data_IF_160492933061
#
_entry.id   IF_160492933061
#
_cell.length_a   1.000
_cell.length_b   1.000
_cell.length_c   1.000
_cell.angle_alpha   90.00
_cell.angle_beta   90.00
_cell.angle_gamma   90.00
#
_symmetry.space_group_name_H-M   'P 1'
#
loop_
_entity.id
_entity.type
_entity.pdbx_description
1 polymer ?
#
# COMPACT_ATOMS: atom_id res chain seq x y z
N UNK A 1 34.27 7.53 80.84
CA UNK A 1 34.70 7.96 80.89
C UNK A 1 34.38 8.15 78.97
N UNK A 2 33.40 9.15 78.66
CA UNK A 2 32.34 9.58 77.82
C UNK A 2 32.92 10.75 76.85
N UNK A 3 33.66 9.90 75.50
CA UNK A 3 34.37 11.13 74.32
C UNK A 3 32.87 10.76 73.67
N UNK A 4 31.72 12.15 73.74
CA UNK A 4 30.83 12.82 72.53
C UNK A 4 31.88 13.52 71.82
N UNK A 5 32.56 13.13 70.32
CA UNK A 5 33.39 14.09 69.52
C UNK A 5 32.25 13.60 68.14
N UNK A 6 31.27 15.33 67.78
CA UNK A 6 31.57 15.56 66.72
C UNK A 6 30.02 16.29 66.07
N UNK A 7 29.94 17.27 67.20
CA UNK A 7 28.64 18.54 66.50
C UNK A 7 29.35 19.31 66.00
N UNK A 8 29.84 19.37 64.25
CA UNK A 8 30.54 20.83 63.89
C UNK A 8 30.18 19.89 61.97
N UNK A 9 29.78 18.92 61.56
CA UNK A 9 30.14 18.26 60.06
C UNK A 9 28.59 18.46 59.52
N UNK A 10 27.38 18.98 59.89
CA UNK A 10 26.30 18.95 59.04
C UNK A 10 26.10 17.25 58.82
N UNK A 11 26.60 16.66 58.95
CA UNK A 11 26.51 15.53 58.78
C UNK A 11 25.78 14.61 59.47
N UNK A 12 24.34 14.58 59.64
CA UNK A 12 23.45 13.79 60.63
C UNK A 12 24.06 12.09 60.59
N UNK A 13 23.96 11.75 62.19
CA UNK A 13 24.56 10.42 62.71
C UNK A 13 23.58 9.60 61.72
N UNK A 14 24.19 8.38 61.09
CA UNK A 14 23.34 7.32 60.35
C UNK A 14 22.36 6.88 60.91
N UNK A 15 21.02 6.81 60.81
CA UNK A 15 19.92 6.01 61.55
C UNK A 15 19.35 4.63 60.56
N UNK A 16 19.75 3.83 61.14
CA UNK A 16 19.78 2.46 60.14
C UNK A 16 18.04 2.38 60.23
N UNK A 17 17.49 2.70 61.33
CA UNK A 17 15.92 2.11 61.53
C UNK A 17 15.46 2.85 60.37
N UNK A 18 15.88 4.20 59.92
CA UNK A 18 15.04 4.93 59.35
C UNK A 18 15.12 4.43 57.89
N UNK A 19 16.12 3.89 57.77
CA UNK A 19 16.28 3.72 56.07
C UNK A 19 15.87 2.39 55.98
N UNK A 20 15.80 1.32 56.97
CA UNK A 20 14.78 0.24 57.20
C UNK A 20 13.30 0.18 56.65
N UNK A 21 12.94 1.74 57.70
CA UNK A 21 11.48 1.74 57.81
C UNK A 21 10.79 2.16 56.10
N UNK A 22 11.93 3.15 55.40
CA UNK A 22 11.38 3.74 54.15
C UNK A 22 11.51 2.41 53.09
N UNK A 23 12.54 1.63 53.27
CA UNK A 23 12.57 0.37 52.21
C UNK A 23 11.35 -0.87 52.17
N UNK A 24 10.55 -0.52 53.67
CA UNK A 24 9.49 -1.21 53.52
C UNK A 24 8.40 -0.94 53.37
N UNK A 25 8.02 0.15 53.47
CA UNK A 25 6.75 0.92 53.09
C UNK A 25 6.34 0.39 51.11
N UNK A 26 5.23 -0.16 50.87
CA UNK A 26 4.91 -1.05 50.18
C UNK A 26 4.44 0.50 49.10
N UNK A 27 5.21 0.06 47.89
CA UNK A 27 5.94 0.47 46.49
C UNK A 27 4.23 1.52 46.15
N UNK A 28 3.90 2.75 46.04
CA UNK A 28 2.85 3.11 45.70
C UNK A 28 3.10 2.87 44.32
N UNK A 29 2.04 1.90 43.49
CA UNK A 29 1.70 1.78 41.77
C UNK A 29 2.00 3.36 41.19
N UNK A 30 3.14 2.96 40.59
CA UNK A 30 3.43 4.04 39.99
C UNK A 30 2.71 3.63 38.23
N UNK A 31 1.02 4.37 38.71
CA UNK A 31 0.48 4.32 37.63
C UNK A 31 1.59 4.96 36.20
N UNK A 32 1.70 4.62 35.25
CA UNK A 32 1.99 4.86 34.65
C UNK A 32 1.89 5.69 33.42
N UNK A 33 1.97 7.27 34.27
CA UNK A 33 0.89 8.30 33.11
C UNK A 33 2.25 8.35 31.95
N UNK A 34 1.72 7.76 30.56
CA UNK A 34 1.65 8.00 29.64
C UNK A 34 2.47 9.37 29.45
N UNK A 35 3.74 9.62 29.26
CA UNK A 35 3.93 11.23 29.12
C UNK A 35 4.20 11.63 27.39
N UNK A 36 3.31 12.23 26.78
CA UNK A 36 3.43 12.93 25.82
C UNK A 36 4.53 12.65 25.01
N UNK A 37 4.81 11.71 24.20
CA UNK A 37 5.96 11.59 23.17
C UNK A 37 5.97 12.88 23.08
N UNK A 38 7.19 13.42 22.83
CA UNK A 38 7.24 14.42 21.83
C UNK A 38 8.03 13.55 20.70
N UNK A 39 7.30 13.53 19.20
CA UNK A 39 8.01 12.59 18.48
C UNK A 39 9.45 12.82 18.05
N UNK A 40 10.09 12.13 18.27
CA UNK A 40 11.74 11.91 17.85
C UNK A 40 12.01 10.90 16.34
N UNK A 41 12.88 11.44 15.61
CA UNK A 41 13.25 11.19 14.03
C UNK A 41 13.60 9.77 14.47
N UNK A 42 13.55 9.17 15.38
CA UNK A 42 13.76 7.90 15.46
C UNK A 42 12.58 7.16 15.71
N UNK A 43 11.46 7.27 15.62
CA UNK A 43 10.35 7.20 15.40
C UNK A 43 9.61 6.78 14.20
N UNK A 44 10.40 7.21 13.33
CA UNK A 44 10.12 6.89 12.20
C UNK A 44 10.87 4.97 11.39
N UNK A 45 11.69 4.50 12.36
CA UNK A 45 12.01 2.87 12.43
C UNK A 45 10.11 2.12 12.82
N UNK A 46 9.91 2.80 13.93
CA UNK A 46 8.92 2.08 14.61
C UNK A 46 7.65 2.13 13.40
N UNK A 47 7.37 3.43 12.81
CA UNK A 47 6.48 3.68 11.65
C UNK A 47 6.72 3.19 9.96
N UNK A 48 7.41 2.52 9.83
CA UNK A 48 8.17 2.10 8.49
C UNK A 48 7.32 0.74 8.48
N UNK A 49 6.96 -0.04 9.33
CA UNK A 49 6.64 -1.43 8.94
C UNK A 49 4.97 -1.65 9.82
N UNK A 50 4.31 -1.07 10.57
CA UNK A 50 2.90 -0.43 11.18
C UNK A 50 2.14 0.03 10.19
N UNK A 51 2.30 0.62 9.45
CA UNK A 51 1.07 1.34 8.27
C UNK A 51 0.74 0.44 7.70
N UNK A 52 1.13 -0.63 6.67
CA UNK A 52 1.55 -0.89 5.81
C UNK A 52 2.61 -2.32 5.26
N UNK A 53 1.85 -3.80 4.86
CA UNK A 53 3.04 -4.37 4.02
C UNK A 53 2.65 -4.21 2.60
N UNK A 54 3.40 -4.14 1.65
CA UNK A 54 4.67 -3.59 1.94
C UNK A 54 4.98 -1.97 2.38
N UNK A 55 5.70 -1.84 2.83
CA UNK A 55 6.29 -0.21 3.13
C UNK A 55 5.86 0.58 2.06
N UNK A 56 5.47 2.11 2.81
CA UNK A 56 5.21 2.80 1.29
C UNK A 56 6.59 3.28 1.27
N UNK A 57 7.48 3.50 -0.16
CA UNK A 57 8.31 3.68 -0.48
C UNK A 57 9.32 4.72 -0.21
N UNK A 58 8.47 6.07 0.40
CA UNK A 58 8.81 7.36 0.72
C UNK A 58 9.13 7.45 1.97
N UNK A 59 8.49 6.61 2.89
CA UNK A 59 8.79 6.23 4.46
C UNK A 59 9.48 5.04 4.57
N UNK A 60 9.89 4.34 3.87
CA UNK A 60 11.20 3.15 3.76
C UNK A 60 12.32 4.38 3.35
N UNK A 61 12.36 4.81 2.51
CA UNK A 61 13.62 5.70 1.63
C UNK A 61 13.84 6.54 3.04
N UNK A 62 12.97 7.61 3.08
CA UNK A 62 12.77 8.48 4.66
C UNK A 62 13.90 7.94 6.14
N UNK A 63 13.37 6.41 5.91
CA UNK A 63 14.23 5.80 7.18
C UNK A 63 15.22 5.01 7.25
N UNK A 64 15.67 4.67 6.09
CA UNK A 64 17.11 4.29 5.38
C UNK A 64 17.94 5.12 5.34
N UNK A 65 17.06 6.82 5.30
CA UNK A 65 18.21 7.83 5.02
C UNK A 65 18.65 8.47 6.75
N UNK A 66 17.89 7.81 7.28
CA UNK A 66 18.07 8.09 9.36
C UNK A 66 19.04 7.71 9.61
N UNK A 67 18.47 5.61 8.97
CA UNK A 67 19.90 4.81 9.18
C UNK A 67 21.02 4.84 8.91
N UNK A 68 21.25 5.44 7.68
CA UNK A 68 22.34 5.83 7.09
C UNK A 68 23.13 6.91 7.93
N UNK A 69 22.65 8.08 8.26
CA UNK A 69 23.08 8.50 8.84
C UNK A 69 23.77 8.64 10.41
N UNK A 70 22.92 7.80 11.16
CA UNK A 70 23.26 7.18 12.56
C UNK A 70 24.55 6.08 12.32
N UNK A 71 23.91 5.51 11.47
CA UNK A 71 25.13 4.45 11.62
C UNK A 71 26.99 5.28 10.50
N UNK A 72 26.61 6.23 10.17
CA UNK A 72 27.73 6.87 9.59
C UNK A 72 28.44 7.49 11.46
N UNK A 73 28.22 8.06 12.34
CA UNK A 73 27.92 8.77 13.09
C UNK A 73 28.69 7.34 14.48
N UNK A 74 27.84 6.40 14.20
CA UNK A 74 28.50 4.60 14.94
C UNK A 74 29.97 4.83 15.34
N UNK A 75 30.23 3.93 16.00
CA UNK A 75 31.59 3.49 16.39
C UNK A 75 32.07 2.03 15.55
N UNK A 76 30.75 1.34 14.71
CA UNK A 76 30.67 0.28 13.93
C UNK A 76 32.23 0.63 13.11
N UNK A 77 32.65 -0.86 12.51
CA UNK A 77 34.16 -0.88 11.65
C UNK A 77 33.46 -0.44 10.11
N UNK A 78 34.06 0.01 9.16
CA UNK A 78 33.77 0.26 8.05
C UNK A 78 33.00 -1.16 7.35
N UNK A 79 33.58 -1.94 7.21
CA UNK A 79 33.02 -2.98 6.65
C UNK A 79 31.89 -3.55 6.91
N UNK A 80 31.71 -3.43 8.21
CA UNK A 80 29.68 -3.60 9.10
C UNK A 80 29.10 -2.74 8.35
N UNK A 81 29.50 -1.24 8.38
CA UNK A 81 28.56 0.27 8.16
C UNK A 81 28.67 -0.40 6.61
N UNK A 82 29.35 -0.50 5.60
CA UNK A 82 28.92 -0.82 4.38
C UNK A 82 28.03 -1.81 4.21
N UNK A 83 28.19 -2.48 4.68
CA UNK A 83 27.06 -4.14 4.55
C UNK A 83 25.57 -3.27 5.06
N UNK A 84 25.50 -2.56 6.32
CA UNK A 84 24.44 -2.37 6.44
C UNK A 84 23.86 -0.81 5.48
N UNK A 85 24.43 -0.13 4.79
CA UNK A 85 24.17 0.66 3.75
C UNK A 85 23.54 -0.38 2.38
N UNK A 86 24.69 -1.31 2.01
CA UNK A 86 24.24 -2.50 1.09
C UNK A 86 23.18 -3.09 1.30
N UNK A 87 22.98 -3.26 2.67
CA UNK A 87 21.34 -3.96 2.94
C UNK A 87 19.85 -2.55 2.74
N UNK A 88 19.99 -1.41 3.04
CA UNK A 88 18.92 -0.68 2.76
C UNK A 88 19.19 0.08 1.74
N UNK A 89 20.16 -0.34 0.21
CA UNK A 89 19.93 0.19 -0.72
C UNK A 89 19.17 -1.71 -1.44
N UNK A 90 19.77 -2.68 -1.22
CA UNK A 90 18.98 -3.68 -1.57
C UNK A 90 17.65 -3.85 -1.03
N UNK A 91 17.29 -3.33 -0.34
CA UNK A 91 15.37 -2.79 0.68
C UNK A 91 14.65 -2.46 -0.34
N UNK A 92 15.06 -1.15 -0.80
CA UNK A 92 14.86 0.24 -1.60
C UNK A 92 14.21 -0.66 -2.79
N UNK A 93 15.41 -1.78 -3.60
CA UNK A 93 15.74 -1.80 -5.05
C UNK A 93 14.51 -2.83 -4.69
N UNK A 94 14.36 -3.88 -3.77
CA UNK A 94 12.91 -4.82 -3.79
C UNK A 94 11.92 -4.27 -3.51
N UNK A 95 11.73 -3.51 -2.96
CA UNK A 95 10.42 -2.69 -2.81
C UNK A 95 9.98 -2.25 -4.25
N UNK A 96 10.69 -1.43 -4.83
CA UNK A 96 10.63 -0.36 -6.26
C UNK A 96 10.13 -1.88 -7.44
N UNK A 97 10.56 -2.88 -7.13
CA UNK A 97 10.81 -4.07 -8.15
C UNK A 97 9.68 -4.85 -7.76
N UNK A 98 8.72 -5.28 -6.30
CA UNK A 98 7.70 -5.86 -6.21
C UNK A 98 6.75 -4.89 -6.32
N UNK A 99 6.87 -3.16 -6.37
CA UNK A 99 5.85 -2.31 -6.25
C UNK A 99 5.53 -2.61 -8.31
N UNK A 100 6.52 -2.55 -8.62
CA UNK A 100 6.18 -2.76 -10.40
C UNK A 100 5.79 -3.69 -10.69
N UNK A 101 5.84 -5.07 -10.59
CA UNK A 101 5.74 -6.21 -10.41
C UNK A 101 3.95 -6.54 -9.96
N UNK A 102 3.68 -5.91 -9.20
CA UNK A 102 2.26 -5.62 -8.41
C UNK A 102 1.26 -5.07 -9.57
N UNK A 103 1.62 -3.89 -9.71
CA UNK A 103 1.26 -3.14 -10.76
C UNK A 103 0.87 -3.90 -12.23
N UNK A 104 2.37 -4.77 -12.55
CA UNK A 104 1.68 -5.55 -13.80
C UNK A 104 1.10 -6.48 -13.83
N UNK A 105 1.29 -7.35 -12.89
CA UNK A 105 0.30 -8.08 -12.38
C UNK A 105 -1.76 -8.00 -12.52
N UNK A 106 -1.53 -6.96 -12.03
CA UNK A 106 -2.44 -6.46 -11.66
C UNK A 106 -3.51 -5.96 -13.28
N UNK A 107 -2.62 -5.32 -13.85
CA UNK A 107 -2.59 -5.00 -15.00
C UNK A 107 -2.95 -6.36 -15.99
N UNK A 108 -2.45 -7.08 -15.74
CA UNK A 108 -2.55 -8.67 -16.72
C UNK A 108 -4.01 -9.32 -16.11
N UNK A 109 -4.40 -9.24 -14.53
CA UNK A 109 -5.28 -9.63 -14.15
C UNK A 109 -6.39 -8.52 -15.27
N UNK A 110 -6.56 -7.63 -15.10
CA UNK A 110 -7.48 -6.65 -15.86
C UNK A 110 -7.84 -6.94 -17.05
N UNK A 111 -6.57 -7.09 -17.79
CA UNK A 111 -6.94 -6.99 -19.34
C UNK A 111 -7.63 -8.65 -19.33
N UNK A 112 -7.12 -9.94 -18.60
CA UNK A 112 -7.81 -11.53 -18.71
C UNK A 112 -9.17 -11.07 -18.09
N UNK A 113 -9.63 -10.24 -17.27
CA UNK A 113 -10.71 -10.11 -16.51
C UNK A 113 -11.88 -9.29 -17.79
N UNK A 114 -11.06 -8.55 -18.32
CA UNK A 114 -11.76 -7.98 -19.20
C UNK A 114 -12.57 -8.68 -20.73
N UNK A 115 -11.07 -9.48 -20.92
CA UNK A 115 -10.94 -10.54 -21.97
C UNK A 115 -12.04 -11.50 -21.89
N UNK A 116 -12.23 -11.79 -20.50
CA UNK A 116 -13.18 -13.30 -20.08
C UNK A 116 -14.55 -12.38 -19.93
N UNK A 117 -15.12 -11.55 -19.73
CA UNK A 117 -15.97 -10.97 -19.66
C UNK A 117 -16.47 -10.69 -21.42
N UNK A 118 -16.00 -10.23 -22.27
CA UNK A 118 -16.11 -10.32 -24.19
C UNK A 118 -16.10 -11.25 -24.64
N UNK A 119 -15.49 -12.42 -24.15
CA UNK A 119 -15.60 -13.49 -24.78
C UNK A 119 -16.60 -14.61 -23.98
N UNK A 120 -17.67 -13.89 -23.27
CA UNK A 120 -19.16 -14.58 -23.11
C UNK A 120 -20.48 -13.79 -23.45
N UNK A 121 -21.16 -14.57 -23.43
CA UNK A 121 -22.52 -14.53 -24.42
C UNK A 121 -22.74 -15.21 -26.06
N UNK A 122 -23.05 -14.08 -26.64
CA UNK A 122 -23.15 -14.09 -28.58
C UNK A 122 -21.74 -14.28 -28.57
N UNK A 123 -21.09 -13.94 -28.54
CA UNK A 123 -19.40 -13.46 -28.68
C UNK A 123 -18.80 -14.96 -28.66
N UNK A 124 -19.32 -15.94 -27.55
CA UNK A 124 -18.79 -17.13 -27.28
C UNK A 124 -19.78 -18.17 -28.03
N UNK A 125 -20.85 -18.16 -28.44
CA UNK A 125 -21.69 -18.77 -29.71
C UNK A 125 -21.46 -18.57 -31.26
N UNK A 126 -21.11 -17.39 -31.26
CA UNK A 126 -20.61 -16.81 -32.45
C UNK A 126 -18.79 -17.19 -32.92
N UNK A 127 -18.26 -16.62 -32.27
CA UNK A 127 -16.88 -16.94 -32.77
C UNK A 127 -16.19 -18.74 -32.80
N UNK A 128 -15.69 -18.19 -33.69
CA UNK A 128 -15.26 -19.82 -34.49
C UNK A 128 -15.96 -21.21 -34.61
N UNK A 129 -17.43 -20.95 -34.40
CA UNK A 129 -18.03 -21.76 -34.55
C UNK A 129 -18.88 -22.17 -36.18
N UNK A 130 -18.69 -23.14 -36.76
CA UNK A 130 -19.05 -23.09 -37.91
C UNK A 130 -20.70 -23.75 -38.08
N UNK A 131 -22.00 -22.69 -37.96
CA UNK A 131 -22.76 -22.95 -38.20
C UNK A 131 -23.82 -23.62 -39.61
N UNK A 132 -24.55 -24.97 -39.38
CA UNK A 132 -25.31 -25.15 -40.87
C UNK A 132 -26.65 -24.49 -40.94
N UNK A 133 -26.77 -24.21 -40.00
CA UNK A 133 -28.43 -23.57 -40.20
C UNK A 133 -28.34 -22.16 -39.46
N UNK A 134 -29.43 -21.18 -40.16
CA UNK A 134 -29.59 -19.82 -39.23
C UNK A 134 -30.03 -20.26 -38.16
N UNK A 135 -31.51 -20.94 -38.12
CA UNK A 135 -32.31 -21.28 -36.88
C UNK A 135 -31.73 -21.39 -35.74
N UNK A 136 -30.29 -22.28 -35.80
CA UNK A 136 -29.86 -23.54 -35.13
C UNK A 136 -29.30 -22.36 -34.09
N UNK A 137 -28.42 -21.12 -34.95
CA UNK A 137 -27.74 -20.12 -34.45
C UNK A 137 -28.51 -18.95 -33.83
N UNK A 138 -29.62 -18.72 -34.30
CA UNK A 138 -30.47 -17.90 -33.50
C UNK A 138 -31.16 -18.47 -32.60
N UNK A 139 -31.57 -19.49 -31.98
CA UNK A 139 -31.87 -20.49 -30.45
C UNK A 139 -30.40 -19.77 -29.69
N UNK A 140 -29.54 -20.24 -30.05
CA UNK A 140 -28.07 -20.37 -29.41
C UNK A 140 -27.96 -18.61 -28.76
N UNK A 141 -28.05 -17.85 -29.88
CA UNK A 141 -27.85 -16.42 -29.30
C UNK A 141 -28.70 -16.24 -28.20
N UNK A 142 -30.44 -16.52 -28.41
CA UNK A 142 -31.16 -15.87 -27.95
C UNK A 142 -30.58 -16.19 -26.27
N UNK A 143 -30.53 -17.71 -26.66
CA UNK A 143 -29.94 -18.55 -24.85
C UNK A 143 -28.98 -17.75 -24.28
N UNK A 144 -27.91 -17.25 -25.39
CA UNK A 144 -26.55 -16.52 -24.34
C UNK A 144 -27.21 -15.30 -23.94
N UNK A 145 -27.89 -14.94 -24.63
CA UNK A 145 -28.68 -13.01 -24.19
C UNK A 145 -29.11 -13.55 -22.87
N UNK A 146 -30.19 -14.47 -22.86
CA UNK A 146 -30.67 -14.32 -21.19
C UNK A 146 -30.01 -14.80 -20.47
N UNK A 147 -29.19 -16.20 -20.61
CA UNK A 147 -28.04 -16.19 -19.85
C UNK A 147 -26.91 -15.37 -19.31
N UNK A 148 -26.92 -14.39 -19.85
CA UNK A 148 -25.91 -13.28 -19.76
C UNK A 148 -26.73 -12.15 -19.11
N UNK A 149 -28.46 -11.74 -19.66
CA UNK A 149 -28.76 -10.88 -18.88
C UNK A 149 -29.25 -11.29 -17.45
N UNK A 150 -29.42 -12.83 -17.07
CA UNK A 150 -29.77 -12.83 -15.77
C UNK A 150 -28.56 -13.17 -14.91
N UNK A 151 -27.66 -12.91 -15.48
CA UNK A 151 -26.18 -13.33 -14.65
C UNK A 151 -25.71 -11.96 -14.17
N UNK A 152 -26.35 -10.67 -14.82
CA UNK A 152 -26.19 -9.30 -14.76
C UNK A 152 -27.10 -8.74 -13.54
N UNK A 153 -28.55 -9.60 -13.84
CA UNK A 153 -29.48 -8.95 -12.79
C UNK A 153 -29.20 -9.82 -11.08
N UNK A 154 -28.53 -10.35 -11.40
CA UNK A 154 -28.68 -11.63 -10.07
C UNK A 154 -26.81 -10.69 -8.91
N UNK A 155 -25.68 -10.24 -10.17
CA UNK A 155 -24.97 -9.63 -9.47
C UNK A 155 -25.21 -8.09 -8.60
N UNK A 156 -26.62 -7.69 -9.10
CA UNK A 156 -26.93 -6.45 -8.54
C UNK A 156 -27.45 -6.76 -7.57
N UNK A 157 -28.02 -7.90 -7.03
CA UNK A 157 -28.80 -8.03 -5.61
C UNK A 157 -27.93 -8.50 -4.28
N UNK A 158 -26.90 -8.66 -4.87
CA UNK A 158 -25.77 -9.45 -3.58
C UNK A 158 -25.17 -8.11 -3.02
N UNK A 159 -25.10 -6.66 -3.37
CA UNK A 159 -24.23 -5.74 -2.97
C UNK A 159 -25.65 -5.11 -1.19
N UNK A 160 -24.70 -5.18 -0.47
CA UNK A 160 -25.36 -4.68 0.93
C UNK A 160 -25.61 -2.96 0.51
N UNK A 161 -25.75 -2.31 0.11
CA UNK A 161 -26.29 -0.63 -0.06
C UNK A 161 -26.19 -0.22 1.86
N UNK A 162 -24.84 0.45 2.16
CA UNK A 162 -25.55 0.69 3.71
C UNK A 162 -26.07 2.44 2.82
N UNK A 163 -27.31 2.68 3.90
CA UNK A 163 -28.04 3.48 3.57
C UNK A 163 -27.62 4.93 4.00
N UNK A 164 -27.62 5.78 3.51
CA UNK A 164 -27.54 6.80 3.53
C UNK A 164 -28.83 8.14 2.79
N UNK A 165 -29.41 8.32 3.00
CA UNK A 165 -30.83 9.31 3.24
C UNK A 165 -30.22 10.66 2.50
N UNK A 166 -30.80 11.23 0.85
CA UNK A 166 -31.36 11.98 1.13
C UNK A 166 -31.86 12.73 -0.68
N UNK A 167 -33.22 13.00 -1.14
CA UNK A 167 -33.61 13.45 -2.28
C UNK A 167 -33.59 13.35 -3.22
N UNK A 168 -34.73 12.93 -3.72
CA UNK A 168 -35.40 12.66 -5.09
C UNK A 168 -34.90 14.13 -6.34
N UNK A 169 -34.37 14.02 -7.65
CA UNK A 169 -34.76 14.84 -8.64
C UNK A 169 -34.53 13.94 -9.54
N UNK A 170 -35.75 14.11 -10.86
CA UNK A 170 -35.74 13.32 -11.76
C UNK A 170 -34.71 13.09 -12.93
N UNK A 171 -34.76 12.08 -13.63
CA UNK A 171 -34.27 11.98 -15.41
C UNK A 171 -34.23 12.82 -16.11
N UNK A 172 -33.78 13.06 -17.10
CA UNK A 172 -33.32 13.06 -18.16
C UNK A 172 -32.33 12.73 -19.45
N UNK A 173 -32.27 11.66 -20.29
CA UNK A 173 -31.74 11.52 -21.32
C UNK A 173 -30.50 11.18 -21.53
N UNK A 174 -30.32 10.48 -22.65
CA UNK A 174 -28.67 10.75 -23.51
C UNK A 174 -28.59 11.84 -24.34
N UNK A 175 -26.99 11.72 -24.29
CA UNK A 175 -26.19 12.38 -25.14
C UNK A 175 -25.10 11.08 -25.72
N UNK A 176 -24.88 10.55 -27.02
CA UNK A 176 -23.92 9.81 -27.26
C UNK A 176 -23.10 11.19 -28.25
N UNK A 177 -21.50 11.19 -27.50
CA UNK A 177 -20.90 11.67 -28.24
C UNK A 177 -20.05 11.23 -29.40
N UNK A 178 -20.65 11.25 -30.83
CA UNK A 178 -19.74 10.92 -31.73
C UNK A 178 -18.71 11.32 -32.12
N UNK A 179 -17.57 10.84 -32.10
CA UNK A 179 -16.59 11.26 -33.52
C UNK A 179 -16.00 12.47 -33.68
N UNK A 180 -14.45 12.23 -33.34
CA UNK A 180 -13.75 13.11 -34.44
C UNK A 180 -12.22 12.50 -34.44
N UNK A 181 -12.04 11.72 -35.20
CA UNK A 181 -11.72 12.02 -37.02
C UNK A 181 -10.71 12.82 -37.37
N UNK A 182 -9.32 12.61 -37.37
CA UNK A 182 -8.17 13.32 -38.35
C UNK A 182 -6.89 12.06 -38.70
N UNK A 183 -7.08 11.95 -39.71
CA UNK A 183 -6.09 11.70 -40.80
C UNK A 183 -4.90 10.76 -40.49
N UNK A 184 -4.77 9.74 -40.78
CA UNK A 184 -3.48 8.73 -41.42
C UNK A 184 -2.84 10.07 -42.96
N UNK A 185 -1.73 10.18 -42.82
CA UNK A 185 -1.01 10.57 -43.96
C UNK A 185 0.28 10.09 -44.72
N UNK A 186 -0.51 8.57 -45.46
CA UNK A 186 0.50 7.99 -45.83
C UNK A 186 0.92 8.85 -47.46
N UNK A 187 1.91 9.27 -47.34
CA UNK A 187 2.86 9.39 -48.34
C UNK A 187 4.34 9.21 -48.74
N UNK A 188 4.84 8.23 -49.64
CA UNK A 188 5.00 8.07 -50.83
C UNK A 188 6.94 7.85 -50.87
N UNK A 189 7.64 6.75 -50.76
CA UNK A 189 8.84 6.31 -51.36
C UNK A 189 8.92 7.22 -52.68
N UNK A 190 9.59 8.26 -53.10
CA UNK A 190 10.16 8.21 -54.26
C UNK A 190 11.52 8.33 -54.92
N UNK A 191 12.37 7.47 -55.44
CA UNK A 191 14.13 7.23 -55.78
C UNK A 191 13.99 7.97 -56.66
N UNK A 192 15.03 9.25 -56.17
CA UNK A 192 15.90 10.28 -57.28
C UNK A 192 17.07 10.63 -56.83
N UNK A 193 18.66 10.05 -57.29
CA UNK A 193 19.95 10.41 -57.39
C UNK A 193 19.90 12.28 -57.20
N UNK A 194 20.83 12.50 -56.84
CA UNK A 194 22.19 13.49 -57.65
C UNK A 194 22.50 14.14 -56.97
N UNK A 195 24.30 13.71 -57.24
CA UNK A 195 25.26 14.51 -57.04
C UNK A 195 25.86 16.07 -56.57
N UNK A 196 26.74 16.09 -55.46
CA UNK A 196 27.86 16.85 -55.33
C UNK A 196 28.75 16.10 -55.03
#
# INVERSE_FOLDING_TARGET
MDAYIQRGSGLQPFQPQTVIRAATLPTTDVVVLERPHTPTEHDIFEKVFLNSSPPDFQTLHKANTVLSTTINRSVLNTPTKRYIHKLADETERLNTRHVLQQRETDNLRSIIQKRRAQNKGKRAVLKGQFHISTEELQSQVVEAEAATTAAQKSKVSTTPQKSKVSTTLQATQSTIDLIDDSSEEELSDDDATTVA
#
